data_IF_307503471176
#
_entry.id   IF_307503471176
#
_cell.length_a   1.000
_cell.length_b   1.000
_cell.length_c   1.000
_cell.angle_alpha   90.00
_cell.angle_beta   90.00
_cell.angle_gamma   90.00
#
_symmetry.space_group_name_H-M   'P 1'
#
loop_
_entity.id
_entity.type
_entity.pdbx_description
1 polymer ?
#
# COMPACT_ATOMS: atom_id res chain seq x y z
N UNK A 1 17.32 -7.23 -8.88
CA UNK A 1 18.49 -8.93 -8.52
C UNK A 1 18.69 -9.04 -7.25
N UNK A 2 17.84 -9.90 -6.69
CA UNK A 2 18.34 -10.67 -5.60
C UNK A 2 19.38 -11.82 -5.93
N UNK A 3 20.91 -11.86 -5.51
CA UNK A 3 21.85 -12.64 -5.69
C UNK A 3 20.97 -14.28 -5.81
N UNK A 4 21.20 -14.92 -6.71
CA UNK A 4 20.89 -16.60 -6.54
C UNK A 4 22.15 -16.84 -5.32
N UNK A 5 21.91 -16.91 -4.02
CA UNK A 5 22.98 -17.11 -3.17
C UNK A 5 22.90 -18.54 -3.03
N UNK A 6 21.89 -19.36 -3.65
CA UNK A 6 22.15 -21.08 -3.57
C UNK A 6 22.60 -21.21 -4.71
N UNK A 7 23.27 -20.38 -5.82
CA UNK A 7 23.97 -21.01 -6.58
C UNK A 7 25.76 -20.61 -6.16
N UNK A 8 26.18 -20.03 -4.69
CA UNK A 8 26.99 -19.97 -4.50
C UNK A 8 27.64 -21.16 -3.74
N UNK A 9 26.91 -21.94 -3.29
CA UNK A 9 27.08 -23.23 -2.64
C UNK A 9 28.00 -23.69 -3.26
N UNK A 10 29.12 -25.21 -3.05
CA UNK A 10 29.58 -25.47 -3.40
C UNK A 10 29.19 -26.59 -3.98
N UNK A 11 27.83 -27.03 -4.32
CA UNK A 11 27.37 -28.30 -4.79
C UNK A 11 26.88 -27.93 -6.14
N UNK A 12 26.85 -28.59 -7.06
CA UNK A 12 26.66 -28.56 -8.98
C UNK A 12 25.11 -28.33 -8.92
N UNK A 13 24.94 -27.48 -9.34
CA UNK A 13 23.58 -26.76 -9.99
C UNK A 13 22.52 -27.82 -10.41
N UNK A 14 22.85 -28.69 -11.05
CA UNK A 14 22.17 -30.13 -11.54
C UNK A 14 21.58 -30.89 -10.01
N UNK A 15 22.24 -30.93 -8.99
CA UNK A 15 21.89 -32.02 -7.90
C UNK A 15 21.15 -31.10 -7.29
N UNK A 16 21.14 -29.89 -6.54
CA UNK A 16 20.73 -29.03 -6.73
C UNK A 16 19.07 -28.94 -6.74
N UNK A 17 19.40 -28.53 -8.28
CA UNK A 17 18.07 -28.16 -8.81
C UNK A 17 17.23 -29.57 -8.64
N UNK A 18 17.26 -30.87 -9.12
CA UNK A 18 17.04 -32.40 -8.84
C UNK A 18 16.83 -32.23 -7.69
N UNK A 19 17.29 -32.12 -6.28
CA UNK A 19 16.63 -32.10 -4.96
C UNK A 19 15.27 -30.97 -4.95
N UNK A 20 15.36 -29.90 -5.32
CA UNK A 20 14.35 -28.75 -5.08
C UNK A 20 13.19 -29.19 -5.77
N UNK A 21 13.16 -29.52 -7.12
CA UNK A 21 12.10 -30.46 -7.95
C UNK A 21 11.34 -32.03 -7.08
N UNK A 22 12.43 -32.75 -6.86
CA UNK A 22 11.94 -33.63 -6.01
C UNK A 22 10.94 -32.96 -4.42
N UNK A 23 11.99 -32.69 -3.58
CA UNK A 23 10.79 -31.91 -2.54
C UNK A 23 9.61 -31.21 -2.84
N UNK A 24 9.58 -30.49 -3.83
CA UNK A 24 7.83 -29.80 -4.76
C UNK A 24 7.57 -30.67 -4.96
N UNK A 25 7.66 -31.68 -5.59
CA UNK A 25 7.40 -32.43 -5.84
C UNK A 25 5.84 -33.48 -4.93
N UNK A 26 7.30 -33.87 -4.08
CA UNK A 26 6.79 -34.52 -2.42
C UNK A 26 5.16 -33.52 -2.08
N UNK A 27 5.73 -32.47 -1.64
CA UNK A 27 4.60 -31.54 -0.98
C UNK A 27 3.29 -31.20 -2.37
N UNK A 28 4.20 -31.26 -3.29
CA UNK A 28 2.61 -31.11 -4.21
C UNK A 28 1.77 -31.86 -3.99
N UNK A 29 2.21 -33.54 -4.21
CA UNK A 29 1.45 -34.97 -4.16
C UNK A 29 0.70 -35.02 -2.77
N UNK A 30 0.98 -34.36 -1.54
CA UNK A 30 0.48 -33.91 -0.18
C UNK A 30 -0.54 -33.13 -0.59
N UNK A 31 -0.25 -31.88 -0.46
CA UNK A 31 -1.45 -31.40 -1.21
C UNK A 31 -2.21 -31.61 -1.94
N UNK A 32 -2.02 -32.44 -2.96
CA UNK A 32 -3.56 -33.03 -4.07
C UNK A 32 -3.72 -34.47 -2.88
N UNK A 33 -3.20 -34.73 -2.23
CA UNK A 33 -4.13 -35.90 -1.24
C UNK A 33 -4.91 -35.84 -0.16
N UNK A 34 -4.01 -34.61 0.83
CA UNK A 34 -4.84 -33.58 1.32
C UNK A 34 -7.04 -32.84 0.76
N UNK A 35 -6.33 -32.50 -0.11
CA UNK A 35 -7.25 -31.85 -1.13
C UNK A 35 -8.28 -33.10 -1.18
N UNK A 36 -8.23 -34.38 -1.55
CA UNK A 36 -8.46 -35.52 -1.53
C UNK A 36 -9.29 -35.90 -0.94
N UNK A 37 -8.96 -36.35 -0.13
CA UNK A 37 -9.44 -37.14 1.75
C UNK A 37 -10.50 -35.63 2.24
N UNK A 38 -11.07 -34.85 1.88
CA UNK A 38 -11.98 -34.06 2.63
C UNK A 38 -11.86 -33.80 4.08
N UNK A 39 -11.33 -33.87 4.45
CA UNK A 39 -10.44 -33.50 6.24
C UNK A 39 -9.31 -31.93 5.66
N UNK A 40 -9.69 -31.02 5.15
CA UNK A 40 -9.11 -29.82 4.42
C UNK A 40 -8.58 -29.19 5.50
N UNK A 41 -9.63 -29.03 5.95
CA UNK A 41 -9.73 -27.91 7.30
C UNK A 41 -8.51 -28.27 8.38
N UNK A 42 -8.46 -29.99 8.98
CA UNK A 42 -7.77 -29.92 9.89
C UNK A 42 -5.66 -30.06 8.93
N UNK A 43 -5.86 -30.90 8.11
CA UNK A 43 -5.15 -31.15 7.46
C UNK A 43 -4.07 -30.28 6.42
N UNK A 44 -4.60 -28.89 5.84
CA UNK A 44 -3.79 -28.31 5.14
C UNK A 44 -2.70 -27.09 5.49
N UNK A 45 -2.95 -27.35 6.94
CA UNK A 45 -2.22 -25.77 7.82
C UNK A 45 -0.39 -26.53 7.98
N UNK A 46 -0.71 -27.39 8.34
CA UNK A 46 0.74 -28.42 8.00
C UNK A 46 1.50 -27.86 6.47
N UNK A 47 0.98 -28.37 5.41
CA UNK A 47 1.23 -28.19 4.32
C UNK A 47 1.49 -26.76 3.87
N UNK A 48 0.62 -25.80 4.49
CA UNK A 48 1.18 -24.18 4.19
C UNK A 48 2.25 -23.96 4.79
N UNK A 49 2.61 -24.70 5.97
CA UNK A 49 3.38 -24.46 6.86
C UNK A 49 4.98 -24.91 6.16
N UNK A 50 4.92 -26.43 5.49
CA UNK A 50 6.07 -26.67 4.49
C UNK A 50 6.37 -25.95 3.25
N UNK A 51 5.07 -25.39 3.05
CA UNK A 51 5.21 -24.37 1.45
C UNK A 51 6.06 -23.23 2.09
N UNK A 52 5.78 -23.07 3.31
CA UNK A 52 6.82 -21.66 3.52
C UNK A 52 7.72 -21.76 3.55
N UNK A 53 8.47 -22.81 4.72
CA UNK A 53 9.35 -23.42 5.08
C UNK A 53 10.10 -23.51 3.43
N UNK A 54 9.69 -24.10 2.02
CA UNK A 54 10.16 -24.65 1.35
C UNK A 54 10.66 -23.21 0.44
N UNK A 55 9.99 -22.37 0.55
CA UNK A 55 9.95 -20.61 -0.23
C UNK A 55 10.66 -20.50 0.97
N UNK A 56 11.05 -20.69 1.74
CA UNK A 56 12.26 -20.06 2.95
C UNK A 56 13.59 -20.09 2.28
N UNK A 57 13.62 -21.29 2.08
CA UNK A 57 14.98 -22.40 2.01
C UNK A 57 15.27 -22.22 0.43
N UNK A 58 14.47 -22.30 -0.35
CA UNK A 58 14.86 -22.35 -1.52
C UNK A 58 14.33 -21.43 -2.69
N UNK A 59 13.65 -20.26 -2.07
CA UNK A 59 12.86 -18.89 -2.66
C UNK A 59 11.96 -19.82 -3.63
N UNK A 60 11.14 -18.29 -4.01
CA UNK A 60 10.05 -18.55 -5.61
C UNK A 60 10.15 -19.65 -6.09
N UNK A 61 10.71 -20.80 -6.34
CA UNK A 61 10.47 -21.41 -7.35
C UNK A 61 9.25 -22.33 -7.99
N UNK A 62 8.15 -21.53 -7.81
CA UNK A 62 7.12 -21.43 -8.25
C UNK A 62 6.42 -20.89 -10.15
N UNK A 63 5.96 -22.28 -10.58
CA UNK A 63 5.38 -22.12 -12.22
C UNK A 63 4.42 -20.82 -11.51
N UNK A 64 3.70 -19.63 -12.54
CA UNK A 64 3.44 -18.47 -12.61
C UNK A 64 1.88 -18.99 -12.15
N UNK A 65 1.68 -20.63 -12.60
CA UNK A 65 0.02 -21.46 -12.62
C UNK A 65 0.28 -21.68 -11.18
N UNK A 66 1.14 -22.50 -10.85
CA UNK A 66 1.20 -22.84 -9.42
C UNK A 66 0.98 -22.34 -8.27
N UNK A 67 1.84 -20.81 -8.57
CA UNK A 67 1.36 -20.05 -7.46
C UNK A 67 0.39 -19.04 -7.88
N UNK A 68 -0.29 -18.77 -9.11
CA UNK A 68 -1.74 -18.22 -8.80
C UNK A 68 -2.78 -19.48 -8.39
N UNK A 69 -2.67 -20.64 -8.29
CA UNK A 69 -3.31 -21.67 -7.92
C UNK A 69 -3.43 -21.52 -6.62
N UNK A 70 -2.06 -22.08 -6.08
CA UNK A 70 -2.03 -21.80 -4.63
C UNK A 70 -2.34 -20.23 -3.92
N UNK A 71 -2.18 -19.17 -4.29
CA UNK A 71 -3.02 -17.51 -3.55
C UNK A 71 -4.56 -17.79 -3.88
N UNK A 72 -5.22 -18.59 -4.77
CA UNK A 72 -6.80 -18.86 -5.01
C UNK A 72 -7.39 -19.37 -3.62
N UNK A 73 -6.00 -20.96 -3.37
CA UNK A 73 -6.54 -21.49 -2.68
C UNK A 73 -6.12 -20.89 -1.34
N UNK A 74 -5.24 -20.13 -1.22
CA UNK A 74 -5.03 -19.64 0.13
C UNK A 74 -6.02 -18.14 0.87
N UNK A 75 -6.64 -17.87 -0.01
CA UNK A 75 -7.60 -16.63 -0.32
C UNK A 75 -8.96 -17.35 0.34
N UNK A 76 -9.37 -18.27 -0.57
CA UNK A 76 -10.48 -18.97 -0.29
C UNK A 76 -10.29 -19.39 1.12
N UNK A 77 -9.39 -20.59 1.51
CA UNK A 77 -9.18 -21.18 2.95
C UNK A 77 -9.23 -19.79 3.37
N UNK A 78 -8.63 -18.90 3.68
CA UNK A 78 -8.90 -17.60 4.74
C UNK A 78 -10.14 -17.38 4.45
N UNK A 79 -10.61 -16.94 3.62
CA UNK A 79 -12.36 -16.47 3.79
C UNK A 79 -12.91 -17.20 4.67
N UNK A 80 -12.76 -18.36 4.61
CA UNK A 80 -14.25 -19.71 5.39
C UNK A 80 -14.34 -19.47 6.43
N UNK A 81 -15.80 -19.09 6.87
CA UNK A 81 -16.03 -19.21 8.45
C UNK A 81 -15.47 -20.20 9.12
N UNK A 82 -15.75 -19.86 10.49
CA UNK A 82 -15.35 -21.14 11.66
C UNK A 82 -13.58 -21.83 11.21
N UNK A 83 -12.89 -21.32 10.88
CA UNK A 83 -11.42 -21.84 11.20
C UNK A 83 -11.15 -21.15 12.40
N UNK A 84 -10.11 -22.02 12.67
CA UNK A 84 -9.31 -21.35 14.23
C UNK A 84 -8.33 -20.15 13.81
N UNK A 85 -8.07 -18.86 14.64
CA UNK A 85 -7.37 -17.58 14.32
C UNK A 85 -5.91 -18.21 13.47
N UNK A 86 -5.25 -18.97 14.62
CA UNK A 86 -4.09 -19.60 14.66
C UNK A 86 -3.79 -20.05 12.84
N UNK A 87 -4.69 -20.57 12.54
CA UNK A 87 -4.41 -21.37 11.07
C UNK A 87 -4.41 -20.53 10.01
N UNK A 88 -5.51 -19.22 10.11
CA UNK A 88 -5.54 -18.08 9.00
C UNK A 88 -4.28 -17.78 9.31
N UNK A 89 -3.38 -17.10 10.40
CA UNK A 89 -2.19 -16.52 10.52
C UNK A 89 -1.55 -17.33 9.88
N UNK A 90 -1.33 -18.42 10.05
CA UNK A 90 -0.28 -19.35 9.15
C UNK A 90 -0.25 -19.11 7.63
N UNK A 91 -1.91 -19.33 7.25
CA UNK A 91 -1.91 -19.40 5.91
C UNK A 91 -1.73 -17.59 5.06
N UNK A 92 -2.16 -16.65 6.10
CA UNK A 92 -1.64 -15.35 5.62
C UNK A 92 -0.28 -14.81 5.28
N UNK A 93 0.72 -15.96 6.02
CA UNK A 93 1.95 -15.64 6.09
C UNK A 93 2.57 -16.74 4.93
N UNK A 94 1.56 -17.49 4.45
CA UNK A 94 2.20 -17.94 3.09
C UNK A 94 1.96 -17.03 2.13
N UNK A 95 0.41 -16.27 2.12
CA UNK A 95 -0.03 -15.62 1.56
C UNK A 95 0.76 -14.21 0.88
N UNK A 96 1.22 -13.82 1.89
CA UNK A 96 2.35 -12.66 2.25
C UNK A 96 3.60 -13.06 1.37
N UNK A 97 4.22 -14.26 1.40
CA UNK A 97 5.44 -14.72 0.77
C UNK A 97 4.82 -15.34 -0.46
N UNK A 98 3.93 -15.73 -0.96
CA UNK A 98 3.50 -15.79 -2.21
C UNK A 98 2.90 -14.43 -3.00
N UNK A 99 3.01 -13.33 -2.22
CA UNK A 99 2.85 -11.81 -2.62
C UNK A 99 3.94 -11.51 -3.16
N UNK A 100 4.84 -11.80 -2.22
CA UNK A 100 6.29 -10.94 -2.19
C UNK A 100 6.78 -11.23 -3.92
N UNK A 101 7.17 -10.12 -4.28
CA UNK A 101 7.11 -10.22 -5.66
C UNK A 101 6.01 -10.16 -6.58
N UNK A 102 4.45 -9.35 -6.10
CA UNK A 102 3.51 -9.25 -7.04
C UNK A 102 3.69 -8.65 -8.40
N UNK A 103 4.71 -8.31 -8.34
CA UNK A 103 5.71 -7.62 -9.72
C UNK A 103 5.08 -8.66 -10.82
N UNK A 104 5.63 -9.83 -10.45
CA UNK A 104 5.66 -10.99 -11.69
C UNK A 104 4.37 -11.54 -11.70
N UNK A 105 3.24 -10.99 -11.15
CA UNK A 105 2.25 -11.50 -11.36
C UNK A 105 0.90 -9.95 -12.00
N UNK A 106 0.28 -10.47 -13.33
CA UNK A 106 -0.49 -9.37 -13.84
C UNK A 106 -1.87 -9.34 -12.67
N UNK A 107 -2.02 -8.07 -12.94
CA UNK A 107 -3.65 -7.76 -12.00
C UNK A 107 -4.41 -8.38 -12.53
N UNK A 108 -4.30 -9.06 -13.74
CA UNK A 108 -5.80 -9.28 -14.68
C UNK A 108 -5.53 -11.17 -14.51
N UNK A 109 -4.30 -11.55 -13.68
CA UNK A 109 -4.71 -13.02 -13.77
C UNK A 109 -5.14 -13.72 -12.88
N UNK A 110 -5.60 -13.05 -11.77
CA UNK A 110 -6.43 -13.02 -10.37
C UNK A 110 -7.87 -12.10 -10.32
N UNK A 111 -8.62 -12.35 -9.95
CA UNK A 111 -9.79 -11.20 -9.43
C UNK A 111 -10.37 -11.94 -8.03
N UNK A 112 -10.04 -10.98 -7.48
CA UNK A 112 -10.92 -11.56 -5.76
C UNK A 112 -11.41 -9.83 -5.26
N UNK A 113 -12.39 -11.33 -4.81
CA UNK A 113 -13.85 -10.09 -4.41
C UNK A 113 -13.26 -9.53 -2.95
N UNK A 114 -13.17 -8.52 -3.02
CA UNK A 114 -12.87 -7.68 -1.63
C UNK A 114 -14.22 -7.49 -0.36
N UNK A 115 -15.29 -8.26 -1.04
CA UNK A 115 -16.11 -8.23 0.18
C UNK A 115 -16.18 -9.55 1.10
N UNK A 116 -15.39 -10.36 0.57
CA UNK A 116 -15.22 -11.64 1.38
C UNK A 116 -13.59 -11.50 2.21
N UNK A 117 -13.00 -10.70 2.01
CA UNK A 117 -12.23 -10.00 3.10
C UNK A 117 -12.92 -8.64 3.81
N UNK A 118 -13.76 -8.36 3.71
CA UNK A 118 -14.30 -7.15 4.76
C UNK A 118 -15.33 -7.99 5.84
N UNK A 119 -15.86 -8.95 4.96
CA UNK A 119 -17.06 -10.11 5.56
C UNK A 119 -16.18 -10.87 6.72
N UNK A 120 -14.87 -11.26 5.81
CA UNK A 120 -13.83 -11.73 7.15
C UNK A 120 -13.46 -10.80 8.60
N UNK A 121 -13.54 -9.97 8.60
CA UNK A 121 -13.31 -8.62 9.66
C UNK A 121 -14.20 -8.95 10.81
N UNK A 122 -15.54 -9.38 10.61
CA UNK A 122 -17.01 -9.85 11.70
C UNK A 122 -16.27 -10.84 12.61
N UNK A 123 -15.42 -11.71 12.16
CA UNK A 123 -15.67 -12.84 12.77
C UNK A 123 -13.98 -13.02 13.24
N UNK A 124 -13.21 -12.13 13.21
CA UNK A 124 -11.76 -11.70 13.65
C UNK A 124 -11.32 -10.73 14.81
N UNK A 125 -10.65 -11.25 15.66
CA UNK A 125 -9.90 -9.97 16.85
C UNK A 125 -9.75 -8.64 16.24
N UNK A 126 -9.38 -7.55 16.39
CA UNK A 126 -8.97 -6.49 16.62
C UNK A 126 -7.83 -6.37 16.02
N UNK A 127 -6.79 -7.56 16.99
CA UNK A 127 -5.09 -7.73 17.16
C UNK A 127 -4.91 -7.82 15.13
N UNK A 128 -5.73 -8.46 14.35
CA UNK A 128 -5.52 -8.68 13.10
C UNK A 128 -5.64 -7.60 12.18
N UNK A 129 -6.65 -6.46 12.13
CA UNK A 129 -6.49 -5.00 11.75
C UNK A 129 -5.56 -4.40 11.69
N UNK A 130 -4.43 -4.62 12.37
CA UNK A 130 -3.22 -3.70 12.43
C UNK A 130 -2.26 -4.38 11.32
N UNK A 131 -2.65 -5.49 10.61
CA UNK A 131 -1.61 -6.50 9.85
C UNK A 131 -1.69 -5.69 8.05
N UNK A 132 -0.54 -5.13 7.52
CA UNK A 132 -0.57 -4.86 6.61
C UNK A 132 -0.29 -5.28 5.27
N UNK A 133 -1.10 -6.89 5.76
CA UNK A 133 -1.47 -7.90 4.67
C UNK A 133 -2.29 -7.45 3.68
N UNK A 134 -3.44 -6.91 4.17
CA UNK A 134 -4.87 -6.72 3.14
C UNK A 134 -4.50 -5.44 2.30
N UNK A 135 -2.98 -4.64 2.11
CA UNK A 135 -3.22 -3.70 1.05
C UNK A 135 -2.31 -4.00 -0.01
N UNK A 136 -1.70 -5.24 -0.03
CA UNK A 136 -1.14 -6.11 -0.92
C UNK A 136 -2.16 -7.13 -2.11
N UNK A 137 -3.35 -7.34 -1.10
CA UNK A 137 -4.74 -7.75 -1.90
C UNK A 137 -5.35 -7.28 -2.57
N UNK A 138 -5.58 -5.37 -2.42
CA UNK A 138 -6.32 -4.74 -3.33
C UNK A 138 -5.85 -4.29 -4.60
N UNK A 139 -4.59 -4.96 -5.25
CA UNK A 139 -3.77 -4.73 -6.24
C UNK A 139 -4.80 -5.64 -7.30
N UNK A 140 -5.35 -6.80 -6.77
CA UNK A 140 -6.29 -7.84 -7.42
C UNK A 140 -7.52 -7.85 -7.58
N UNK A 141 -8.36 -6.76 -7.03
CA UNK A 141 -9.62 -6.35 -6.84
C UNK A 141 -10.02 -5.65 -8.31
N UNK A 142 -10.54 -6.28 -9.19
CA UNK A 142 -11.05 -5.58 -10.37
C UNK A 142 -12.02 -4.32 -10.30
N UNK A 143 -12.01 -3.62 -11.22
CA UNK A 143 -11.93 -2.19 -11.75
C UNK A 143 -13.38 -2.17 -11.15
N UNK A 144 -14.34 -2.68 -10.94
CA UNK A 144 -15.86 -2.50 -10.55
C UNK A 144 -16.01 -2.37 -9.13
N UNK A 145 -14.65 -2.70 -8.27
CA UNK A 145 -14.56 -2.88 -6.82
C UNK A 145 -14.85 -1.34 -6.11
N UNK A 146 -13.89 -0.34 -7.31
CA UNK A 146 -14.03 1.24 -7.01
C UNK A 146 -15.38 1.53 -6.67
N UNK A 147 -16.43 1.85 -6.94
CA UNK A 147 -17.29 1.66 -7.36
C UNK A 147 -18.42 1.61 -5.91
N UNK A 148 -18.53 -0.06 -6.13
CA UNK A 148 -19.16 -0.82 -5.06
C UNK A 148 -18.29 -0.53 -3.27
N UNK A 149 -16.95 -0.29 -3.23
CA UNK A 149 -16.24 0.33 -2.02
C UNK A 149 -16.63 1.90 -1.56
N UNK A 150 -16.67 2.43 -2.44
CA UNK A 150 -17.12 3.87 -2.21
C UNK A 150 -18.70 3.75 -1.93
N UNK A 151 -19.79 3.22 -2.02
CA UNK A 151 -21.07 2.96 -1.67
C UNK A 151 -21.21 2.46 -0.29
N UNK A 152 -20.54 1.49 -0.42
CA UNK A 152 -20.24 1.28 1.08
C UNK A 152 -20.14 1.84 1.97
N UNK A 153 -18.57 2.55 1.77
CA UNK A 153 -17.78 3.63 2.98
C UNK A 153 -18.52 5.04 2.61
N UNK A 154 -19.42 5.69 2.19
CA UNK A 154 -19.18 7.17 2.06
C UNK A 154 -20.11 7.05 3.28
N UNK A 155 -21.55 6.31 3.37
CA UNK A 155 -22.42 7.35 4.58
C UNK A 155 -21.86 7.25 6.02
N UNK A 156 -21.11 6.18 6.02
CA UNK A 156 -20.28 6.04 6.95
C UNK A 156 -19.15 6.99 7.07
N UNK A 157 -17.97 7.22 6.20
CA UNK A 157 -17.09 8.73 6.07
C UNK A 157 -18.17 9.31 6.81
N UNK A 158 -19.02 9.65 5.84
CA UNK A 158 -19.92 11.04 5.93
C UNK A 158 -19.93 11.19 7.61
N UNK A 159 -20.96 10.27 8.03
CA UNK A 159 -20.98 10.71 9.85
C UNK A 159 -20.14 10.53 10.60
N UNK A 160 -18.41 9.91 10.36
CA UNK A 160 -17.93 10.08 11.42
C UNK A 160 -17.33 11.85 11.11
N UNK A 161 -17.14 12.15 10.15
CA UNK A 161 -17.09 13.49 9.39
C UNK A 161 -18.05 14.44 10.27
N UNK A 162 -18.82 14.60 10.42
CA UNK A 162 -20.35 15.19 10.75
C UNK A 162 -20.30 15.18 12.17
N UNK A 163 -20.16 13.99 13.15
CA UNK A 163 -20.15 13.46 14.09
C UNK A 163 -18.86 13.66 15.55
N UNK A 164 -17.53 14.37 14.41
CA UNK A 164 -16.18 14.42 14.80
C UNK A 164 -15.42 13.03 15.45
N UNK A 165 -16.08 11.86 15.33
CA UNK A 165 -15.94 10.45 15.62
C UNK A 165 -14.46 10.64 14.66
N UNK A 166 -13.67 9.72 15.46
CA UNK A 166 -12.57 8.92 14.79
C UNK A 166 -12.74 8.28 13.36
N UNK A 167 -12.23 8.62 12.68
CA UNK A 167 -13.20 7.97 11.01
C UNK A 167 -12.39 6.74 10.90
N UNK A 168 -12.75 5.62 11.41
CA UNK A 168 -12.41 4.26 11.58
C UNK A 168 -12.75 3.72 9.90
N UNK A 169 -14.30 4.08 9.38
CA UNK A 169 -14.37 3.67 7.82
C UNK A 169 -13.30 4.37 6.59
N UNK A 170 -12.95 5.09 6.54
CA UNK A 170 -11.53 5.93 5.55
C UNK A 170 -10.59 5.28 5.88
N UNK A 171 -10.33 4.63 7.14
CA UNK A 171 -9.07 3.89 6.87
C UNK A 171 -9.35 2.54 6.30
N UNK A 172 -10.40 1.82 6.37
CA UNK A 172 -10.96 0.83 5.92
C UNK A 172 -11.49 0.88 4.27
N UNK A 173 -11.84 1.90 3.71
CA UNK A 173 -11.94 2.39 2.30
C UNK A 173 -10.32 2.72 1.68
N UNK A 174 -9.56 2.91 2.34
CA UNK A 174 -8.35 2.87 2.06
C UNK A 174 -7.46 1.58 1.64
N UNK A 175 -7.85 0.98 2.96
CA UNK A 175 -6.90 -0.45 2.79
C UNK A 175 -7.59 -1.51 1.71
N UNK A 176 -9.20 -1.28 1.44
CA UNK A 176 -9.79 -1.91 -0.06
C UNK A 176 -9.74 -1.55 -1.30
N UNK A 177 -9.74 -0.35 -1.09
CA UNK A 177 -9.58 0.92 -2.84
C UNK A 177 -8.20 0.34 -3.28
N UNK A 178 -8.47 -0.26 -4.59
CA UNK A 178 -7.51 -0.47 -6.11
C UNK A 178 -6.39 0.52 -6.29
N UNK A 179 -5.37 1.40 -5.67
CA UNK A 179 -4.74 2.20 -5.88
C UNK A 179 -3.96 1.87 -7.51
N UNK A 180 -4.76 1.98 -8.34
CA UNK A 180 -4.01 1.94 -9.70
C UNK A 180 -3.49 2.80 -10.84
N UNK A 181 -2.94 3.32 -11.34
CA UNK A 181 -2.64 4.41 -12.78
C UNK A 181 -3.66 4.08 -13.87
N UNK A 182 -4.24 2.88 -14.06
CA UNK A 182 -5.16 2.19 -15.12
C UNK A 182 -6.69 2.30 -14.64
N UNK A 183 -6.95 2.84 -13.46
CA UNK A 183 -7.75 2.91 -12.84
C UNK A 183 -8.06 4.40 -11.94
N UNK A 184 -7.23 5.27 -12.85
CA UNK A 184 -7.10 6.37 -12.14
C UNK A 184 -8.57 7.04 -12.54
N UNK A 185 -8.79 6.99 -13.80
CA UNK A 185 -10.34 8.06 -14.35
C UNK A 185 -11.56 7.41 -13.88
N UNK A 186 -11.75 6.06 -13.28
CA UNK A 186 -12.62 5.59 -12.42
C UNK A 186 -12.58 6.12 -11.28
N UNK A 187 -11.53 5.86 -10.46
CA UNK A 187 -11.37 7.16 -9.26
C UNK A 187 -11.96 8.49 -8.73
N UNK A 188 -10.80 8.91 -10.45
CA UNK A 188 -11.58 10.47 -10.44
C UNK A 188 -12.96 10.76 -10.85
N UNK A 189 -13.96 10.10 -11.29
CA UNK A 189 -15.15 9.80 -11.59
C UNK A 189 -16.11 9.59 -10.52
N UNK A 190 -15.67 8.83 -9.46
CA UNK A 190 -16.61 7.98 -8.35
C UNK A 190 -16.52 8.90 -7.72
N UNK A 191 -15.30 9.46 -6.87
CA UNK A 191 -15.05 9.55 -5.36
C UNK A 191 -14.03 10.46 -5.25
N UNK A 192 -13.31 11.18 -5.82
CA UNK A 192 -12.58 11.75 -6.01
C UNK A 192 -12.57 13.56 -5.38
N UNK A 193 -13.69 13.80 -6.49
CA UNK A 193 -14.26 15.14 -5.96
C UNK A 193 -15.02 15.11 -4.72
N UNK A 194 -15.58 14.13 -4.29
CA UNK A 194 -16.17 14.15 -2.66
C UNK A 194 -15.30 14.65 -1.75
N UNK A 195 -14.55 13.95 -1.83
CA UNK A 195 -13.06 13.52 -1.22
C UNK A 195 -12.43 15.17 -0.77
N UNK A 196 -12.49 15.83 -1.83
CA UNK A 196 -11.88 17.16 -2.37
C UNK A 196 -13.02 18.09 -1.57
N UNK A 197 -14.08 17.74 -2.14
CA UNK A 197 -15.45 18.63 -1.25
C UNK A 197 -15.68 18.73 0.33
N UNK A 198 -15.75 16.90 0.72
CA UNK A 198 -14.74 17.00 2.43
C UNK A 198 -14.38 17.57 2.79
N UNK A 199 -12.93 17.42 2.17
CA UNK A 199 -11.16 18.09 2.41
C UNK A 199 -11.39 19.65 3.11
N UNK A 200 -12.39 20.06 1.92
CA UNK A 200 -12.40 21.45 2.09
C UNK A 200 -13.41 22.02 2.78
N UNK A 201 -14.85 21.38 3.06
CA UNK A 201 -15.89 21.86 3.95
C UNK A 201 -15.75 21.89 5.27
N UNK A 202 -14.69 20.89 5.62
CA UNK A 202 -13.98 20.68 7.01
C UNK A 202 -12.79 21.29 7.90
N UNK A 203 -12.30 22.68 7.39
CA UNK A 203 -10.96 22.92 7.83
C UNK A 203 -10.32 22.61 8.78
N UNK A 204 -10.99 22.07 10.25
CA UNK A 204 -11.08 22.00 11.89
C UNK A 204 -10.78 20.54 11.96
N UNK A 205 -11.29 19.30 10.88
CA UNK A 205 -11.28 17.92 11.25
C UNK A 205 -9.97 17.72 11.77
N UNK A 206 -9.50 17.28 13.23
CA UNK A 206 -8.51 16.79 13.89
C UNK A 206 -8.20 15.39 12.89
N UNK A 207 -8.82 15.00 11.30
CA UNK A 207 -8.32 13.99 10.91
C UNK A 207 -7.95 14.06 9.41
N UNK A 208 -7.06 14.82 9.25
CA UNK A 208 -6.52 15.96 8.23
C UNK A 208 -5.50 14.72 7.50
N UNK A 209 -5.02 14.08 8.53
CA UNK A 209 -4.21 12.99 8.14
C UNK A 209 -4.56 11.81 7.37
N UNK A 210 -5.65 11.52 7.51
CA UNK A 210 -6.29 10.38 6.44
C UNK A 210 -6.50 10.92 5.19
N UNK A 211 -6.95 11.99 4.99
CA UNK A 211 -7.34 12.21 3.45
C UNK A 211 -5.98 12.79 3.23
N UNK A 212 -5.23 13.41 3.94
CA UNK A 212 -3.80 13.48 3.02
C UNK A 212 -3.17 12.26 2.50
N UNK A 213 -3.48 10.92 3.59
CA UNK A 213 -2.58 9.79 2.89
C UNK A 213 -3.76 9.23 1.59
N UNK A 214 -4.98 9.50 1.74
CA UNK A 214 -5.55 9.13 0.42
C UNK A 214 -4.63 10.21 -0.56
N UNK A 215 -4.95 11.27 -0.12
CA UNK A 215 -4.52 12.28 -1.58
C UNK A 215 -3.04 11.94 -2.13
N UNK A 216 -2.33 11.14 -0.94
CA UNK A 216 -0.57 11.11 -1.33
C UNK A 216 -0.86 9.57 -2.08
N UNK A 217 -1.94 8.80 -2.12
CA UNK A 217 -1.72 7.37 -2.97
C UNK A 217 -2.96 7.75 -4.45
N UNK A 218 -3.55 8.52 -4.40
CA UNK A 218 -4.06 9.29 -5.70
C UNK A 218 -2.87 10.42 -6.38
N UNK A 219 -1.94 11.05 -5.96
CA UNK A 219 -0.98 11.85 -6.60
C UNK A 219 0.16 11.00 -6.95
N UNK A 220 0.09 10.64 -6.38
CA UNK A 220 1.00 8.68 -6.89
C UNK A 220 1.05 8.01 -8.59
N UNK A 221 -0.39 7.49 -8.35
CA UNK A 221 -1.41 7.03 -9.55
C UNK A 221 -1.46 7.98 -10.29
N UNK A 222 -1.66 9.43 -10.21
CA UNK A 222 -2.75 10.39 -11.07
C UNK A 222 -1.46 11.06 -11.13
N UNK A 223 -0.31 11.59 -11.03
CA UNK A 223 0.66 11.93 -11.48
C UNK A 223 0.82 12.70 -12.34
N UNK A 224 0.62 13.98 -12.67
CA UNK A 224 0.08 15.02 -14.01
C UNK A 224 -0.62 14.94 -14.21
N UNK A 225 -2.58 14.07 -13.85
CA UNK A 225 -3.23 14.43 -14.21
C UNK A 225 -4.21 15.06 -13.76
N UNK A 226 -3.73 15.37 -12.21
CA UNK A 226 -4.79 15.79 -11.47
C UNK A 226 -3.71 17.67 -11.26
N UNK A 227 -5.05 19.04 -11.47
CA UNK A 227 -3.88 19.68 -10.77
C UNK A 227 -4.09 20.27 -9.67
N UNK A 228 -2.90 20.14 -9.15
CA UNK A 228 -2.87 20.49 -7.86
C UNK A 228 -2.76 22.23 -6.90
N UNK A 229 -2.39 22.98 -7.79
CA UNK A 229 -2.18 24.04 -7.60
C UNK A 229 -3.15 24.81 -6.77
N UNK A 230 -4.70 24.68 -7.15
CA UNK A 230 -5.49 25.35 -6.12
C UNK A 230 -5.46 24.80 -4.66
N UNK A 231 -4.65 23.56 -4.53
CA UNK A 231 -4.81 22.97 -3.13
C UNK A 231 -3.59 23.17 -2.52
N UNK A 232 -2.44 23.54 -3.10
CA UNK A 232 -1.39 23.79 -3.09
C UNK A 232 -1.07 24.86 -1.22
N UNK A 233 -1.90 26.00 -1.07
CA UNK A 233 -1.99 26.11 -0.04
C UNK A 233 -2.67 25.65 1.16
N UNK A 234 -3.19 25.27 0.92
CA UNK A 234 -3.60 24.12 2.11
C UNK A 234 -2.92 22.82 2.37
N UNK A 235 -1.90 22.45 1.33
CA UNK A 235 -1.02 21.43 1.82
C UNK A 235 0.12 21.71 2.68
N UNK A 236 0.38 22.66 1.96
CA UNK A 236 2.11 23.20 2.83
C UNK A 236 1.78 24.29 3.89
N UNK A 237 0.35 24.61 4.23
CA UNK A 237 0.14 25.22 5.37
C UNK A 237 -0.30 24.18 6.58
N UNK A 238 -1.13 23.03 6.35
CA UNK A 238 -0.96 21.75 6.72
C UNK A 238 0.07 21.02 7.30
N UNK A 239 1.70 21.00 6.43
CA UNK A 239 2.12 20.73 6.78
C UNK A 239 3.31 21.96 7.39
N UNK A 240 3.32 22.75 7.20
CA UNK A 240 4.21 23.91 8.37
C UNK A 240 3.69 23.55 9.68
N UNK A 241 1.98 23.93 9.94
CA UNK A 241 1.18 23.47 10.80
C UNK A 241 1.74 22.03 12.02
N UNK A 242 2.03 21.01 10.94
CA UNK A 242 2.18 19.50 11.53
C UNK A 242 3.63 19.14 12.06
N UNK A 243 4.29 20.61 11.66
CA UNK A 243 5.70 20.21 12.41
C UNK A 243 5.56 21.14 13.25
N UNK A 244 4.90 22.62 13.23
CA UNK A 244 5.61 23.69 14.20
C UNK A 244 4.32 23.47 15.15
N UNK A 245 3.34 23.20 14.87
CA UNK A 245 2.63 22.44 16.60
C UNK A 245 2.31 21.12 17.08
N UNK A 246 3.11 20.73 16.79
CA UNK A 246 2.96 19.21 17.47
C UNK A 246 3.47 19.85 18.89
N UNK A 247 3.47 20.73 19.93
CA UNK A 247 3.10 20.61 21.08
C UNK A 247 1.79 21.50 21.80
N UNK A 248 0.99 21.13 20.48
CA UNK A 248 -0.32 21.58 21.10
C UNK A 248 -1.46 20.89 20.35
N UNK A 249 -1.41 19.49 21.09
CA UNK A 249 -2.42 18.34 20.15
C UNK A 249 -3.85 19.17 19.95
N UNK A 250 -4.29 19.14 18.93
CA UNK A 250 -5.60 19.86 18.37
C UNK A 250 -7.03 19.33 19.01
N UNK A 251 -6.85 17.91 18.73
CA UNK A 251 -7.48 16.92 19.76
C UNK A 251 -7.29 15.56 20.33
N UNK A 252 -6.54 15.84 21.33
CA UNK A 252 -5.49 14.98 22.34
C UNK A 252 -4.62 14.03 21.77
N UNK A 253 -4.40 13.89 20.54
CA UNK A 253 -3.45 13.05 19.73
C UNK A 253 -1.65 13.58 19.38
N UNK A 254 -0.94 12.79 19.33
CA UNK A 254 0.50 14.07 19.12
C UNK A 254 0.62 13.29 17.60
N UNK A 255 1.08 14.54 16.81
CA UNK A 255 0.99 13.80 15.34
C UNK A 255 2.68 12.48 15.24
N UNK A 256 2.31 11.34 14.38
CA UNK A 256 2.98 10.47 13.93
C UNK A 256 4.17 11.11 13.05
N UNK A 257 5.64 10.48 12.98
CA UNK A 257 6.48 10.59 11.80
C UNK A 257 6.14 9.84 10.88
N UNK A 258 4.81 8.76 10.76
CA UNK A 258 4.19 8.65 9.07
C UNK A 258 3.20 9.57 8.68
N UNK A 259 2.84 10.24 9.65
CA UNK A 259 1.73 11.48 8.87
C UNK A 259 2.34 12.54 8.11
N UNK A 260 4.29 12.88 8.18
CA UNK A 260 4.88 13.46 7.90
C UNK A 260 5.17 12.92 6.45
N UNK A 261 5.62 11.57 6.81
CA UNK A 261 6.18 10.95 5.66
C UNK A 261 4.53 10.81 4.37
N UNK A 262 3.51 10.90 4.47
CA UNK A 262 2.90 11.14 3.62
C UNK A 262 2.47 12.33 3.09
N UNK A 263 2.72 13.32 3.53
CA UNK A 263 2.81 14.88 3.28
C UNK A 263 4.45 14.75 2.01
N UNK A 264 5.63 14.23 2.79
CA UNK A 264 6.70 14.23 1.52
C UNK A 264 6.40 13.31 0.39
N UNK A 265 5.27 12.34 0.33
CA UNK A 265 4.98 11.56 -0.82
C UNK A 265 4.19 12.39 -1.55
N UNK A 266 2.98 12.60 -1.12
CA UNK A 266 2.76 13.85 -2.10
C UNK A 266 3.07 14.93 -2.51
N UNK A 267 3.62 15.59 -1.87
CA UNK A 267 4.15 16.44 -2.53
C UNK A 267 5.61 16.53 -3.51
N UNK A 268 6.26 15.46 -3.68
CA UNK A 268 6.94 15.01 -4.08
C UNK A 268 6.50 14.43 -5.72
N UNK A 269 5.32 14.13 -5.40
CA UNK A 269 4.52 13.31 -6.80
C UNK A 269 3.18 14.36 -7.30
N UNK A 270 2.82 15.46 -6.77
CA UNK A 270 2.90 16.92 -7.24
C UNK A 270 3.82 17.51 -8.04
N UNK A 271 4.94 17.59 -8.26
CA UNK A 271 6.02 18.80 -8.69
C UNK A 271 5.61 17.77 -10.31
N UNK A 272 5.16 18.57 -11.29
CA UNK A 272 4.43 18.95 -12.11
C UNK A 272 5.90 19.56 -13.26
N UNK A 273 5.74 19.58 -14.65
CA UNK A 273 6.82 19.54 -15.41
C UNK A 273 6.45 20.85 -15.64
N UNK A 274 7.92 21.61 -15.80
CA UNK A 274 7.69 23.49 -16.01
C UNK A 274 7.73 22.97 -17.61
N UNK A 275 6.07 23.67 -17.57
CA UNK A 275 5.81 24.23 -18.88
C UNK A 275 5.20 25.41 -18.93
N UNK A 276 5.41 26.24 -20.20
CA UNK A 276 4.86 27.40 -20.42
C UNK A 276 3.59 27.54 -20.14
N UNK A 277 2.76 26.91 -20.11
CA UNK A 277 1.41 26.84 -19.78
C UNK A 277 0.62 26.33 -18.52
N UNK A 278 1.63 25.67 -18.04
CA UNK A 278 1.02 25.28 -16.44
C UNK A 278 2.27 25.77 -15.44
N UNK A 279 3.01 26.89 -14.73
CA UNK A 279 4.09 26.61 -14.31
C UNK A 279 3.52 25.90 -12.75
N UNK A 280 4.35 25.10 -12.31
CA UNK A 280 4.59 24.48 -10.78
C UNK A 280 4.68 25.15 -9.64
N UNK A 281 3.63 25.64 -8.84
CA UNK A 281 4.27 26.41 -7.83
C UNK A 281 4.73 25.44 -6.32
N UNK A 282 5.30 24.49 -6.91
CA UNK A 282 5.67 23.41 -5.74
C UNK A 282 6.65 23.37 -5.66
N UNK A 283 7.93 23.65 -5.89
CA UNK A 283 9.37 23.73 -5.74
C UNK A 283 9.99 25.34 -5.22
N UNK A 284 8.95 26.12 -5.60
CA UNK A 284 9.03 27.71 -4.87
C UNK A 284 8.48 27.84 -3.34
N UNK A 285 7.53 26.76 -3.29
CA UNK A 285 6.51 26.95 -2.08
C UNK A 285 7.36 26.19 -1.15
N UNK A 286 7.96 24.54 -1.66
CA UNK A 286 8.61 24.31 -0.56
C UNK A 286 10.29 25.18 -0.17
N UNK A 287 10.69 25.68 -0.99
CA UNK A 287 11.88 26.95 -1.08
C UNK A 287 11.51 27.51 0.05
N UNK A 288 10.28 28.29 0.07
CA UNK A 288 9.63 29.10 1.34
C UNK A 288 9.48 28.19 2.29
N UNK A 289 8.95 27.00 2.72
CA UNK A 289 9.11 25.66 3.92
C UNK A 289 10.53 26.49 4.79
N UNK A 290 11.27 25.35 3.87
CA UNK A 290 12.73 25.54 3.92
C UNK A 290 13.14 26.64 4.55
N UNK A 291 12.54 27.82 4.11
CA UNK A 291 13.09 28.91 4.83
C UNK A 291 12.95 29.17 5.85
N UNK A 292 11.28 29.49 5.43
CA UNK A 292 10.75 29.48 7.00
C UNK A 292 11.00 28.59 8.58
N UNK A 293 11.56 27.52 8.40
CA UNK A 293 11.90 26.77 9.53
C UNK A 293 13.63 26.36 9.45
N UNK A 294 14.28 27.29 9.06
CA UNK A 294 15.79 27.36 8.62
C UNK A 294 16.14 27.22 10.55
N UNK A 295 15.73 28.09 11.25
CA UNK A 295 15.57 27.93 12.67
C UNK A 295 15.61 26.24 13.41
N UNK A 296 14.63 26.00 12.56
CA UNK A 296 14.34 24.05 13.65
C UNK A 296 16.01 23.15 13.23
N UNK A 297 16.77 23.69 12.38
CA UNK A 297 17.85 23.54 12.19
C UNK A 297 19.09 23.61 12.75
N UNK A 298 19.30 25.01 13.30
CA UNK A 298 20.11 25.52 14.45
C UNK A 298 20.65 24.43 15.40
N UNK A 299 22.02 23.98 15.08
CA UNK A 299 22.04 22.77 16.38
C UNK A 299 21.48 23.42 18.41
N UNK A 300 22.19 24.81 18.14
CA UNK A 300 21.35 25.26 19.52
C UNK A 300 20.01 25.81 19.68
N UNK A 301 19.07 25.52 18.70
CA UNK A 301 17.94 25.38 18.27
C UNK A 301 17.16 24.78 19.80
N UNK A 302 15.93 24.99 20.61
CA UNK A 302 15.19 24.36 21.06
C UNK A 302 14.05 23.72 20.86
N UNK A 303 13.79 23.63 19.55
CA UNK A 303 12.66 23.08 18.79
C UNK A 303 13.31 21.41 18.43
N UNK A 304 13.89 20.78 19.30
CA UNK A 304 14.35 19.42 19.04
C UNK A 304 13.32 18.45 18.15
N UNK A 305 12.06 18.30 18.55
CA UNK A 305 11.22 17.81 17.87
C UNK A 305 10.35 18.32 16.53
N UNK A 306 9.92 19.49 16.21
CA UNK A 306 10.20 19.88 15.08
C UNK A 306 11.18 19.90 14.16
N UNK A 307 13.02 19.90 14.25
CA UNK A 307 13.69 19.19 13.54
C UNK A 307 13.90 17.91 13.63
N UNK A 308 13.46 17.07 14.70
CA UNK A 308 13.48 15.62 14.20
C UNK A 308 12.57 15.31 12.61
N UNK A 309 11.16 15.99 13.01
CA UNK A 309 9.64 15.41 11.82
C UNK A 309 9.97 16.32 10.59
N UNK A 310 10.72 17.15 10.41
CA UNK A 310 11.35 17.90 9.36
C UNK A 310 12.79 17.24 8.21
N UNK A 311 13.44 16.59 9.65
CA UNK A 311 14.76 15.51 9.13
C UNK A 311 13.94 14.50 8.49
N UNK A 312 12.37 14.00 8.99
CA UNK A 312 12.04 13.06 8.38
C UNK A 312 11.21 13.34 6.79
N UNK A 313 10.94 14.07 7.24
CA UNK A 313 10.13 14.85 5.84
C UNK A 313 11.02 15.07 4.55
N UNK A 314 12.28 15.17 5.20
CA UNK A 314 13.50 15.40 4.21
C UNK A 314 13.71 14.14 3.36
N UNK A 315 14.27 13.21 4.41
CA UNK A 315 15.22 12.13 4.15
C UNK A 315 13.55 11.14 3.48
N UNK A 316 12.36 11.01 3.49
CA UNK A 316 11.22 10.35 2.76
C UNK A 316 11.05 11.12 1.41
N UNK A 317 11.40 12.73 1.15
CA UNK A 317 10.57 13.42 -0.27
C UNK A 317 12.25 13.03 -0.33
N UNK A 318 13.18 12.77 0.06
CA UNK A 318 14.32 12.17 -1.06
C UNK A 318 14.49 11.23 -1.38
N UNK A 319 13.65 10.22 -0.77
CA UNK A 319 13.44 8.53 -0.92
C UNK A 319 12.38 8.44 -2.00
N UNK A 320 11.67 9.56 -1.98
CA UNK A 320 10.28 9.33 -2.53
C UNK A 320 11.19 10.00 -4.50
N UNK A 321 11.83 10.82 -4.49
CA UNK A 321 12.37 11.24 -5.17
C UNK A 321 13.38 10.49 -6.07
N UNK A 322 14.28 9.57 -5.86
CA UNK A 322 15.14 8.38 -6.00
C UNK A 322 14.11 7.52 -6.50
N UNK A 323 13.18 6.89 -6.12
CA UNK A 323 12.13 6.51 -6.79
C UNK A 323 11.42 6.91 -8.21
N UNK A 324 10.86 7.88 -7.97
CA UNK A 324 10.25 8.25 -8.41
C UNK A 324 11.21 8.96 -10.17
N UNK A 325 12.63 8.90 -9.76
CA UNK A 325 13.36 9.10 -10.78
C UNK A 325 13.29 7.95 -11.77
N UNK A 326 13.84 6.67 -10.59
CA UNK A 326 13.85 5.14 -10.95
C UNK A 326 12.60 4.77 -12.39
N UNK A 327 11.50 4.95 -11.89
CA UNK A 327 10.05 5.15 -12.19
C UNK A 327 10.24 5.93 -13.59
N UNK A 328 10.18 6.68 -13.68
CA UNK A 328 10.40 7.77 -15.14
C UNK A 328 11.59 7.39 -15.78
N UNK A 329 12.71 7.26 -15.22
CA UNK A 329 14.19 7.12 -16.12
C UNK A 329 14.35 5.81 -16.84
N UNK A 330 14.14 4.96 -15.29
CA UNK A 330 14.47 3.34 -15.59
C UNK A 330 13.70 2.42 -15.42
N UNK A 331 12.19 2.83 -16.33
CA UNK A 331 10.76 1.85 -15.73
C UNK A 331 10.94 0.44 -16.23
N UNK A 332 11.02 -0.14 -15.23
CA UNK A 332 11.03 -1.87 -15.35
C UNK A 332 10.48 -2.69 -16.23
N UNK A 333 11.06 -3.65 -17.06
CA UNK A 333 10.27 -4.11 -18.27
C UNK A 333 8.74 -4.22 -18.08
N UNK A 334 8.06 -3.84 -17.23
CA UNK A 334 6.82 -3.78 -16.78
C UNK A 334 5.72 -2.50 -16.65
N UNK A 335 6.56 -1.52 -17.50
CA UNK A 335 6.10 -0.36 -17.41
C UNK A 335 4.55 -0.07 -18.56
N UNK A 336 4.92 -1.51 -19.08
CA UNK A 336 3.74 -1.59 -20.16
C UNK A 336 2.07 -1.37 -19.90
N UNK A 337 1.91 -2.45 -18.43
CA UNK A 337 1.05 -2.96 -17.64
C UNK A 337 0.80 -1.79 -16.36
N UNK A 338 1.58 -0.68 -15.94
CA UNK A 338 1.40 0.08 -15.64
C UNK A 338 1.02 1.27 -16.47
N UNK A 339 0.60 1.57 -17.34
CA UNK A 339 -0.19 2.65 -18.09
C UNK A 339 1.25 4.18 -18.57
N UNK A 340 2.50 3.55 -18.15
CA UNK A 340 3.60 4.34 -18.38
C UNK A 340 3.88 4.06 -19.76
N UNK A 341 3.88 4.65 -20.71
CA UNK A 341 4.24 4.99 -21.94
C UNK A 341 5.67 5.83 -21.94
N UNK A 342 7.05 5.12 -22.30
CA UNK A 342 8.24 6.03 -22.17
C UNK A 342 8.04 7.29 -22.88
N UNK A 343 8.73 8.22 -22.81
CA UNK A 343 9.13 9.17 -23.17
C UNK A 343 9.53 9.07 -24.94
N UNK A 344 9.44 9.54 -25.98
CA UNK A 344 9.92 9.18 -27.15
C UNK A 344 11.41 10.23 -27.31
#
# INVERSE_FOLDING_TARGET
MHRRSDRLFPIHPHNLNKVIQDEWNSIMQWLCDVLSSGDIMCEINPVFTTIQRFINIFGMRLSKTQRIALIRLTVAYICCPNIDTQVIFNALELLNKLMSKSYSLLSSTLSINWKNFFDMREWIDDAWQANSHLIQLSKFFPKSSIEEIWLEFRHHICSDILTGAPIRYLGHFLIYTPFYPKYFDEISRVWLTDIFDLWYMHPELGNFREIIRILCYVSRIGRGRIDWEPHMERIFTGLSRAITLNKKPVHGELLKIEDIEFYAELIMNTIGPDRSDCQSSVLYRLEQLLKSVESFYHPSSSQIEAGKLLSCFILKFLRCLISRLRDELFPPVEALDLGYTPPE
#
